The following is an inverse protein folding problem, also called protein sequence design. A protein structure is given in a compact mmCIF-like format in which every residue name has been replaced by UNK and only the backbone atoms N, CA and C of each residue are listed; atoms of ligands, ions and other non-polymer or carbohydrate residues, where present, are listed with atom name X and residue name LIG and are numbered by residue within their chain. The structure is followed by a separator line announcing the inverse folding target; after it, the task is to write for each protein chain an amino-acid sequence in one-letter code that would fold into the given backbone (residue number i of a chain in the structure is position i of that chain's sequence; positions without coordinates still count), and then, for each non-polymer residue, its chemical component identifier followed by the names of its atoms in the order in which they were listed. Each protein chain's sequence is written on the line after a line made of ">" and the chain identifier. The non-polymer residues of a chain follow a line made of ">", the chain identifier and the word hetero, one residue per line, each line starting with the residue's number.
data_IF_063381966068
#
_entry.id   IF_063381966068
#
_cell.length_a   1.000
_cell.length_b   1.000
_cell.length_c   1.000
_cell.angle_alpha   90.00
_cell.angle_beta   90.00
_cell.angle_gamma   90.00
#
_symmetry.space_group_name_H-M   'P 1'
#
loop_
_entity.id
_entity.type
_entity.pdbx_description
1 polymer ?
#
# COMPACT_ATOMS: atom_id res chain seq x y z
N UNK A 1 31.09 3.95 56.52
CA UNK A 1 31.25 2.72 56.56
C UNK A 1 29.39 2.21 56.74
N UNK A 2 29.09 1.88 55.43
CA UNK A 2 28.19 0.50 55.32
C UNK A 2 27.25 0.67 53.77
N UNK A 3 27.92 -0.08 53.04
CA UNK A 3 27.58 -0.71 51.45
C UNK A 3 26.61 -1.81 51.67
N UNK A 4 25.69 -1.35 50.29
CA UNK A 4 24.86 -2.20 49.73
C UNK A 4 24.19 -1.77 48.40
N UNK A 5 24.64 -1.75 47.24
CA UNK A 5 24.16 -2.76 46.47
C UNK A 5 22.94 -3.25 45.83
N UNK A 6 22.89 -2.90 44.69
CA UNK A 6 22.05 -4.06 43.81
C UNK A 6 20.41 -3.94 43.78
N UNK A 7 19.33 -3.98 43.20
CA UNK A 7 19.13 -5.18 41.88
C UNK A 7 18.70 -4.41 41.36
N UNK A 8 19.22 -4.66 39.65
CA UNK A 8 18.31 -4.35 38.60
C UNK A 8 16.97 -5.90 38.46
N UNK A 9 16.13 -5.07 38.28
CA UNK A 9 14.84 -6.36 37.63
C UNK A 9 14.23 -5.52 36.35
N UNK A 10 14.53 -5.41 35.35
CA UNK A 10 14.37 -6.14 34.20
C UNK A 10 12.96 -5.91 33.69
N UNK A 11 13.13 -5.08 33.54
CA UNK A 11 11.29 -4.53 32.72
C UNK A 11 11.29 -5.56 31.23
N UNK A 12 11.24 -7.27 31.54
CA UNK A 12 10.84 -8.12 30.65
C UNK A 12 9.66 -7.56 29.31
N UNK A 13 9.42 -6.69 28.89
CA UNK A 13 8.15 -6.90 27.65
C UNK A 13 8.34 -8.41 27.43
N UNK A 14 7.38 -8.91 27.62
CA UNK A 14 6.69 -10.12 27.10
C UNK A 14 5.96 -10.01 25.99
N UNK A 15 7.14 -9.28 24.84
CA UNK A 15 6.60 -9.59 23.30
C UNK A 15 6.33 -10.88 23.07
N UNK A 16 4.96 -11.52 23.68
CA UNK A 16 4.02 -12.70 23.12
C UNK A 16 4.24 -12.59 21.47
N UNK A 17 4.88 -13.09 21.36
CA UNK A 17 5.32 -13.77 19.79
C UNK A 17 4.01 -14.97 19.78
N UNK A 18 2.64 -14.39 19.24
CA UNK A 18 1.80 -15.30 19.04
C UNK A 18 2.56 -15.62 17.67
N UNK A 19 3.21 -17.22 17.54
CA UNK A 19 3.75 -18.44 16.88
C UNK A 19 2.76 -18.66 16.23
N UNK A 20 1.76 -18.03 15.52
CA UNK A 20 0.70 -19.29 14.69
C UNK A 20 1.76 -19.32 13.72
N UNK A 21 2.02 -20.67 13.67
CA UNK A 21 3.60 -21.52 12.62
C UNK A 21 2.67 -21.72 11.00
N UNK A 22 2.42 -20.51 10.78
CA UNK A 22 1.93 -20.42 9.30
C UNK A 22 2.69 -19.93 8.32
N UNK A 23 2.89 -19.77 6.63
CA UNK A 23 3.59 -19.40 6.20
C UNK A 23 3.03 -17.86 5.89
N UNK A 24 3.95 -16.87 6.13
CA UNK A 24 3.79 -15.12 6.71
C UNK A 24 2.92 -14.93 5.36
N UNK A 25 3.23 -15.42 3.72
CA UNK A 25 2.53 -15.19 2.77
C UNK A 25 0.86 -15.17 3.20
N UNK A 26 0.25 -16.26 3.32
CA UNK A 26 -1.07 -16.90 3.42
C UNK A 26 -1.47 -16.34 5.04
N UNK A 27 -1.03 -15.74 5.99
CA UNK A 27 -1.02 -14.45 7.25
C UNK A 27 -1.41 -13.55 6.58
N UNK A 28 -0.91 -12.87 5.35
CA UNK A 28 -0.67 -11.34 5.11
C UNK A 28 -1.89 -11.21 4.46
N UNK A 29 -2.53 -12.63 3.85
CA UNK A 29 -3.90 -12.61 2.69
C UNK A 29 -4.49 -13.14 3.55
N UNK A 30 -4.70 -13.71 4.44
CA UNK A 30 -5.76 -13.88 5.59
C UNK A 30 -6.22 -12.99 6.21
N UNK A 31 -5.14 -11.68 6.79
CA UNK A 31 -5.08 -10.35 7.19
C UNK A 31 -6.09 -9.35 6.23
N UNK A 32 -5.68 -9.38 4.92
CA UNK A 32 -6.07 -8.25 4.13
C UNK A 32 -7.89 -9.15 3.95
N UNK A 33 -8.23 -10.15 4.03
CA UNK A 33 -9.59 -10.26 4.00
C UNK A 33 -10.61 -9.99 5.55
N UNK A 34 -9.59 -10.23 6.54
CA UNK A 34 -10.36 -9.85 7.86
C UNK A 34 -10.29 -8.29 8.02
N UNK A 35 -9.83 -7.59 6.96
CA UNK A 35 -9.52 -6.16 6.97
C UNK A 35 -8.35 -5.50 8.23
N UNK A 36 -7.75 -6.69 8.66
CA UNK A 36 -6.27 -6.25 9.55
C UNK A 36 -5.18 -5.84 8.57
N UNK A 37 -5.55 -4.61 8.32
CA UNK A 37 -4.38 -4.48 7.50
C UNK A 37 -3.27 -3.89 8.06
N UNK A 38 -2.82 -3.76 9.36
CA UNK A 38 -1.51 -3.50 10.01
C UNK A 38 -0.71 -4.90 9.93
N UNK A 39 -1.35 -5.75 10.42
CA UNK A 39 -1.08 -7.15 10.44
C UNK A 39 -0.93 -8.11 8.92
N UNK A 40 -0.98 -7.36 7.99
CA UNK A 40 -1.03 -7.99 6.91
C UNK A 40 0.01 -7.03 6.36
N UNK A 41 0.29 -5.86 6.50
CA UNK A 41 1.84 -5.10 6.29
C UNK A 41 2.86 -6.19 7.05
N UNK A 42 2.77 -6.19 8.12
CA UNK A 42 3.97 -7.21 8.65
C UNK A 42 3.91 -8.31 8.30
N UNK A 43 2.94 -9.00 8.20
CA UNK A 43 2.99 -10.48 7.48
C UNK A 43 3.61 -10.66 6.13
N UNK A 44 3.47 -9.29 5.32
CA UNK A 44 4.02 -9.26 4.31
C UNK A 44 5.40 -8.63 3.95
N UNK A 45 6.21 -7.92 4.94
CA UNK A 45 7.38 -7.46 5.22
C UNK A 45 7.98 -9.12 5.34
N UNK A 46 7.33 -9.67 6.63
CA UNK A 46 8.15 -10.98 6.63
C UNK A 46 7.93 -11.74 5.51
N UNK A 47 7.01 -12.31 4.73
CA UNK A 47 7.39 -13.03 3.55
C UNK A 47 8.20 -12.05 2.43
N UNK A 48 8.09 -10.90 2.36
CA UNK A 48 9.41 -10.25 1.31
C UNK A 48 10.77 -10.44 1.93
N UNK A 49 10.95 -10.71 3.23
CA UNK A 49 12.22 -10.50 4.12
C UNK A 49 12.63 -11.88 3.78
N UNK A 50 12.09 -13.05 3.60
CA UNK A 50 12.26 -14.48 2.95
C UNK A 50 12.11 -14.73 1.72
N UNK A 51 11.74 -13.93 0.73
CA UNK A 51 11.31 -14.05 -0.54
C UNK A 51 12.91 -13.47 -1.43
N UNK A 52 12.83 -14.87 -2.16
CA UNK A 52 14.03 -14.42 -3.39
C UNK A 52 13.50 -13.45 -4.07
N UNK A 53 14.11 -11.99 -4.69
CA UNK A 53 13.66 -11.05 -5.36
C UNK A 53 13.37 -11.45 -6.82
N UNK A 54 14.13 -12.62 -7.18
CA UNK A 54 13.80 -13.46 -8.39
C UNK A 54 12.38 -14.25 -8.29
N UNK A 55 11.98 -14.91 -7.26
CA UNK A 55 11.30 -15.55 -7.36
C UNK A 55 9.61 -15.05 -7.68
N UNK A 56 9.10 -16.08 -8.94
CA UNK A 56 7.93 -15.83 -9.55
C UNK A 56 6.92 -14.82 -8.82
N UNK A 57 6.66 -15.42 -7.51
CA UNK A 57 5.33 -14.76 -7.11
C UNK A 57 6.17 -13.29 -6.34
N UNK A 58 7.18 -12.87 -6.20
CA UNK A 58 7.95 -11.68 -5.68
C UNK A 58 7.09 -10.43 -5.48
N UNK A 59 6.93 -10.03 -6.81
CA UNK A 59 6.07 -8.61 -6.88
C UNK A 59 4.82 -9.01 -6.56
N UNK A 60 3.93 -9.99 -6.89
CA UNK A 60 2.68 -10.25 -6.47
C UNK A 60 2.68 -9.99 -5.13
N UNK A 61 3.87 -10.23 -3.89
CA UNK A 61 4.09 -9.98 -2.74
C UNK A 61 3.96 -8.48 -2.59
N UNK A 62 4.83 -7.77 -3.37
CA UNK A 62 4.96 -6.75 -2.87
C UNK A 62 3.78 -5.95 -3.69
N UNK A 63 3.17 -5.77 -4.46
CA UNK A 63 1.47 -5.69 -4.79
C UNK A 63 0.84 -5.94 -3.56
N UNK A 64 0.64 -7.10 -3.03
CA UNK A 64 -0.51 -7.06 -1.91
C UNK A 64 0.01 -6.76 -1.02
N UNK A 65 1.19 -6.32 -0.67
CA UNK A 65 1.79 -5.20 0.41
C UNK A 65 1.21 -3.80 0.01
N UNK A 66 1.89 -3.36 -1.02
CA UNK A 66 1.16 -1.76 -1.32
C UNK A 66 -0.32 -1.87 -1.22
N UNK A 67 -1.35 -2.82 -1.68
CA UNK A 67 -2.94 -3.08 -1.23
C UNK A 67 -2.58 -2.77 0.33
N UNK A 68 -2.40 -3.43 0.83
CA UNK A 68 -2.78 -3.28 2.96
C UNK A 68 -2.13 -2.36 2.94
N UNK A 69 -0.44 -1.45 2.48
CA UNK A 69 -0.43 -0.26 2.68
C UNK A 69 -0.87 0.57 2.96
N UNK A 70 -2.23 0.68 1.47
CA UNK A 70 -2.75 1.64 1.71
C UNK A 70 -4.27 2.15 2.34
N UNK A 71 -4.31 1.26 3.35
CA UNK A 71 -5.11 1.24 4.32
C UNK A 71 -4.43 1.47 5.85
N UNK A 72 -3.34 2.00 5.76
CA UNK A 72 -2.56 2.22 7.02
C UNK A 72 -1.27 3.30 6.48
N UNK A 73 -0.67 3.83 5.62
CA UNK A 73 0.00 4.70 5.11
C UNK A 73 0.04 4.92 3.62
N UNK A 74 -0.70 5.67 2.66
CA UNK A 74 -1.11 5.83 1.65
C UNK A 74 0.20 6.69 0.76
N UNK A 75 1.05 7.50 1.20
CA UNK A 75 2.46 7.61 0.90
C UNK A 75 3.09 6.55 0.46
N UNK A 76 3.49 5.47 1.63
CA UNK A 76 4.05 4.37 1.68
C UNK A 76 3.80 3.55 0.58
N UNK A 77 2.34 3.19 0.00
CA UNK A 77 1.28 2.32 -0.28
C UNK A 77 2.12 2.92 -1.85
N UNK A 78 1.96 4.53 -2.35
CA UNK A 78 2.33 5.14 -3.39
C UNK A 78 3.65 4.89 -4.04
N UNK A 79 4.54 5.28 -2.91
CA UNK A 79 6.14 5.35 -3.26
C UNK A 79 6.66 3.71 -3.43
N UNK A 80 6.03 3.10 -3.17
CA UNK A 80 6.38 1.45 -3.18
C UNK A 80 6.26 0.80 -4.94
N UNK A 81 4.43 1.29 -4.58
CA UNK A 81 3.73 0.65 -6.04
C UNK A 81 4.17 1.31 -7.49
N UNK A 82 5.14 2.65 -6.74
CA UNK A 82 5.79 3.57 -7.95
C UNK A 82 6.76 2.69 -8.48
N UNK A 83 7.76 2.57 -7.10
CA UNK A 83 8.83 1.71 -7.35
C UNK A 83 8.39 -0.06 -8.19
N UNK A 84 7.41 -0.02 -7.91
CA UNK A 84 7.43 -1.71 -8.40
C UNK A 84 6.82 -1.41 -10.27
N UNK A 85 6.08 -0.50 -10.47
CA UNK A 85 5.69 0.09 -11.85
C UNK A 85 7.12 0.21 -12.68
N UNK A 86 8.10 0.57 -11.93
CA UNK A 86 9.63 0.81 -12.47
C UNK A 86 10.50 -0.28 -12.34
N UNK A 87 10.34 -1.26 -11.54
CA UNK A 87 11.18 -2.57 -11.96
C UNK A 87 10.93 -3.03 -13.03
N UNK A 88 10.24 -3.31 -13.79
CA UNK A 88 9.77 -3.91 -15.12
C UNK A 88 8.88 -5.04 -14.45
N UNK A 89 8.46 -5.40 -13.68
CA UNK A 89 7.46 -6.33 -13.32
C UNK A 89 6.18 -5.94 -14.10
N UNK A 90 5.44 -7.09 -14.33
CA UNK A 90 4.15 -6.85 -15.42
C UNK A 90 2.99 -6.07 -14.67
N UNK A 91 3.15 -5.08 -14.35
CA UNK A 91 1.86 -4.27 -13.92
C UNK A 91 1.06 -3.42 -14.79
N UNK A 92 -0.10 -4.48 -15.00
CA UNK A 92 -1.61 -3.50 -15.79
C UNK A 92 -2.36 -2.54 -14.95
N UNK A 93 -3.54 -2.55 -15.80
CA UNK A 93 -4.86 -1.58 -15.74
C UNK A 93 -5.36 -1.89 -14.28
N UNK A 94 -5.58 -3.48 -14.12
CA UNK A 94 -6.21 -4.26 -12.64
C UNK A 94 -5.17 -4.08 -11.78
N UNK A 95 -3.56 -3.62 -11.41
CA UNK A 95 -3.03 -3.39 -10.44
C UNK A 95 -3.79 -2.11 -9.76
N UNK A 96 -3.29 -1.21 -11.09
CA UNK A 96 -3.71 0.30 -10.99
C UNK A 96 -4.94 0.41 -10.22
N UNK A 97 -5.98 -0.57 -10.49
CA UNK A 97 -6.95 -0.13 -10.23
C UNK A 97 -7.66 -0.59 -8.66
N UNK A 98 -6.58 -1.96 -8.30
CA UNK A 98 -6.44 -2.23 -7.20
C UNK A 98 -6.05 -0.79 -5.69
N UNK A 99 -4.73 -0.83 -6.25
CA UNK A 99 -4.19 0.37 -5.62
C UNK A 99 -4.96 1.09 -5.41
N UNK A 100 -5.73 2.49 -6.84
CA UNK A 100 -6.27 3.47 -6.22
C UNK A 100 -7.53 3.25 -5.57
N UNK A 101 -8.26 2.17 -5.49
CA UNK A 101 -9.46 1.71 -5.04
C UNK A 101 -9.03 1.29 -3.79
N UNK A 102 -7.72 1.04 -3.26
CA UNK A 102 -7.88 0.48 -1.89
C UNK A 102 -7.56 1.76 -1.20
N UNK A 103 -6.65 2.97 -1.99
CA UNK A 103 -5.78 4.18 -1.22
C UNK A 103 -7.12 5.39 -1.15
N UNK A 104 -8.13 5.19 -1.78
CA UNK A 104 -9.46 5.96 -1.57
C UNK A 104 -10.56 4.85 -0.44
N UNK A 105 -10.27 3.92 -0.60
CA UNK A 105 -10.83 3.29 0.86
C UNK A 105 -10.74 3.54 2.25
N UNK A 106 -8.73 3.60 2.48
CA UNK A 106 -8.12 3.95 3.19
C UNK A 106 -8.31 5.70 3.22
N UNK A 107 -8.71 6.19 2.99
CA UNK A 107 -8.82 8.18 3.34
C UNK A 107 -7.18 8.68 2.82
N UNK A 108 -7.12 8.30 1.45
CA UNK A 108 -5.34 8.61 0.94
C UNK A 108 -5.90 9.06 -0.53
N UNK A 109 -7.02 10.25 -0.69
CA UNK A 109 -7.16 10.56 -1.66
C UNK A 109 -6.39 11.28 -2.22
N UNK A 110 -5.15 12.00 -1.66
CA UNK A 110 -4.11 12.68 -2.70
C UNK A 110 -3.66 11.52 -3.66
N UNK A 111 -3.27 10.53 -3.02
CA UNK A 111 -2.22 9.20 -3.57
C UNK A 111 -3.16 8.33 -4.47
N UNK A 112 -4.35 8.18 -3.55
CA UNK A 112 -5.03 7.86 -5.27
C UNK A 112 -5.01 8.59 -6.55
N UNK A 113 -5.20 10.02 -6.48
CA UNK A 113 -5.11 10.71 -7.44
C UNK A 113 -3.70 10.84 -8.19
N UNK A 114 -2.62 10.86 -7.74
CA UNK A 114 -1.36 10.23 -8.11
C UNK A 114 -0.92 8.88 -8.26
N UNK A 115 -1.72 7.56 -8.39
CA UNK A 115 -1.80 6.27 -8.88
C UNK A 115 -2.48 6.14 -10.04
N UNK A 116 -3.45 7.30 -10.18
CA UNK A 116 -4.32 7.49 -11.42
C UNK A 116 -3.47 7.79 -12.22
N UNK A 117 -2.82 9.10 -12.01
CA UNK A 117 -1.99 9.80 -13.16
C UNK A 117 -0.89 9.09 -13.50
N UNK A 118 -0.47 8.12 -12.50
CA UNK A 118 0.44 7.33 -13.10
C UNK A 118 -0.44 6.42 -14.38
N UNK A 119 -1.35 5.68 -13.74
CA UNK A 119 -1.52 4.55 -15.09
C UNK A 119 -2.57 5.32 -16.11
N UNK A 120 -2.91 6.27 -15.91
CA UNK A 120 -3.39 6.97 -17.27
C UNK A 120 -1.92 7.48 -18.16
N UNK A 121 -1.09 7.63 -17.57
CA UNK A 121 0.35 8.05 -18.73
C UNK A 121 0.82 6.83 -18.60
N UNK A 122 0.45 5.43 -18.45
CA UNK A 122 1.22 4.10 -18.90
C UNK A 122 -0.31 3.72 -19.58
N UNK A 123 -1.38 3.81 -19.53
CA UNK A 123 -2.09 3.76 -20.48
C UNK A 123 -3.03 4.82 -20.98
N UNK A 124 -2.95 5.41 -21.76
CA UNK A 124 -3.26 6.77 -22.33
C UNK A 124 -4.61 6.45 -23.02
N UNK A 125 -4.95 5.37 -23.74
CA UNK A 125 -5.86 5.21 -24.67
C UNK A 125 -6.76 3.69 -23.78
N UNK A 126 -6.78 3.55 -22.87
CA UNK A 126 -6.97 2.13 -22.16
C UNK A 126 -8.64 2.93 -21.50
N UNK A 127 -9.80 2.17 -21.46
CA UNK A 127 -11.26 2.73 -21.32
C UNK A 127 -11.58 2.47 -19.79
N UNK A 128 -10.84 1.55 -19.27
CA UNK A 128 -10.75 1.43 -18.04
C UNK A 128 -9.90 2.11 -17.10
N UNK A 129 -8.75 2.63 -17.14
CA UNK A 129 -8.42 4.42 -16.94
C UNK A 129 -8.49 5.12 -16.88
N UNK A 130 -9.59 5.33 -17.66
CA UNK A 130 -10.15 6.73 -17.99
C UNK A 130 -11.27 6.71 -17.33
N UNK A 131 -11.97 5.44 -16.77
CA UNK A 131 -13.24 5.10 -15.87
C UNK A 131 -12.86 5.54 -14.49
N UNK A 132 -11.42 4.85 -14.31
CA UNK A 132 -10.79 4.74 -12.89
C UNK A 132 -10.43 6.19 -13.07
N UNK A 133 -9.93 7.20 -13.53
CA UNK A 133 -9.64 8.51 -13.35
C UNK A 133 -11.26 9.38 -13.17
N UNK A 134 -11.61 9.11 -13.26
CA UNK A 134 -13.36 9.74 -13.48
C UNK A 134 -14.20 9.58 -11.94
N UNK A 135 -13.96 7.92 -11.71
CA UNK A 135 -14.37 7.66 -9.94
C UNK A 135 -13.51 8.24 -9.28
N UNK A 136 -11.87 8.56 -9.51
CA UNK A 136 -11.06 9.41 -8.44
C UNK A 136 -11.56 10.75 -8.34
N UNK A 137 -11.68 11.72 -9.64
CA UNK A 137 -12.16 12.98 -9.51
C UNK A 137 -13.31 13.01 -8.87
N UNK A 138 -14.57 12.19 -9.03
CA UNK A 138 -15.62 12.09 -8.63
C UNK A 138 -15.64 12.26 -6.99
N UNK A 139 -14.92 11.28 -6.59
CA UNK A 139 -14.17 10.81 -5.37
C UNK A 139 -13.69 12.16 -4.29
N UNK A 140 -13.13 12.88 -5.47
CA UNK A 140 -11.82 14.35 -4.63
C UNK A 140 -13.01 15.49 -4.65
N UNK A 141 -14.25 15.25 -5.03
CA UNK A 141 -14.75 16.69 -5.17
C UNK A 141 -14.79 17.10 -3.58
N UNK A 142 -14.55 16.14 -2.54
CA UNK A 142 -14.65 17.06 -1.16
C UNK A 142 -13.17 17.06 -0.43
N UNK A 143 -12.05 17.09 -1.29
CA UNK A 143 -10.94 17.20 -1.00
C UNK A 143 -10.25 18.26 -1.54
N UNK A 144 -10.41 19.45 -1.07
CA UNK A 144 -9.32 20.24 -1.60
C UNK A 144 -8.00 20.18 -2.11
N UNK A 145 -6.83 19.71 -1.44
CA UNK A 145 -5.96 19.05 -2.23
C UNK A 145 -5.57 18.28 -2.72
N UNK A 146 -6.57 17.10 -3.70
CA UNK A 146 -6.95 16.26 -4.62
C UNK A 146 -7.62 16.93 -5.71
N UNK A 147 -8.27 18.03 -5.79
CA UNK A 147 -9.22 18.48 -6.55
C UNK A 147 -7.65 19.19 -7.42
N UNK A 148 -6.85 20.30 -6.29
CA UNK A 148 -5.78 20.77 -6.82
C UNK A 148 -4.43 20.57 -7.38
N UNK A 149 -4.36 19.26 -7.11
CA UNK A 149 -3.87 17.90 -7.67
C UNK A 149 -4.12 17.88 -9.29
N UNK A 150 -5.18 17.74 -9.49
CA UNK A 150 -6.21 17.56 -10.74
C UNK A 150 -6.21 18.22 -11.53
N UNK A 151 -6.46 19.51 -10.76
CA UNK A 151 -5.75 20.99 -11.61
C UNK A 151 -5.01 20.97 -12.08
N UNK A 152 -3.88 20.84 -11.21
CA UNK A 152 -2.84 20.93 -11.66
C UNK A 152 -2.23 20.03 -12.80
N UNK A 153 -2.43 18.88 -12.80
CA UNK A 153 -2.02 17.40 -14.04
C UNK A 153 -3.08 17.86 -14.98
N UNK A 154 -4.16 18.68 -15.18
CA UNK A 154 -4.59 19.12 -16.25
C UNK A 154 -5.83 18.35 -16.97
N UNK A 155 -7.08 17.72 -15.31
CA UNK A 155 -7.72 16.98 -15.71
C UNK A 155 -9.35 17.14 -15.12
N UNK A 156 -9.23 18.37 -14.62
CA UNK A 156 -10.02 19.56 -14.56
C UNK A 156 -9.91 21.21 -14.97
N UNK A 157 -10.72 20.84 -15.95
CA UNK A 157 -10.73 22.36 -16.70
C UNK A 157 -10.35 22.32 -18.43
N UNK A 158 -11.03 21.41 -19.10
CA UNK A 158 -11.26 21.49 -20.09
C UNK A 158 -12.99 22.13 -20.60
N UNK A 159 -13.15 23.31 -20.69
CA UNK A 159 -14.30 23.88 -21.32
C UNK A 159 -13.53 24.20 -22.46
#
# INVERSE_FOLDING_TARGET
>A
MRTQYSILLALTLSLTACGGGGDPKEAGYAALQTGDHAAAVSAFDEALAASDSSAPDHAELQLARCEALSYVDGAKAEAEFRSLCESGSDIGVKQYSLIAGALLAGNAMLNAVNVVDMGVNAFPDDAKMAALLEKVKEAAKEDPAALDALKGMGYLGGD
#
